data_IF_196589233590
#
_entry.id   IF_196589233590
#
_cell.length_a   1.000
_cell.length_b   1.000
_cell.length_c   1.000
_cell.angle_alpha   90.00
_cell.angle_beta   90.00
_cell.angle_gamma   90.00
#
_symmetry.space_group_name_H-M   'P 1'
#
loop_
_entity.id
_entity.type
_entity.pdbx_description
1 polymer ?
#
# COMPACT_ATOMS: atom_id res chain seq x y z
N UNK A 1 -13.83 19.91 -4.60
CA UNK A 1 -13.05 19.45 -5.11
C UNK A 1 -13.04 17.76 -6.05
N UNK A 2 -12.57 17.39 -7.18
CA UNK A 2 -13.11 15.93 -7.33
C UNK A 2 -12.86 14.19 -6.64
N UNK A 3 -13.47 13.68 -6.86
CA UNK A 3 -12.88 12.39 -6.26
C UNK A 3 -11.14 12.09 -6.94
N UNK A 4 -10.62 11.45 -6.03
CA UNK A 4 -9.21 11.09 -5.98
C UNK A 4 -9.90 8.95 -6.37
N UNK A 5 -9.45 9.01 -8.08
CA UNK A 5 -9.24 7.80 -8.25
C UNK A 5 -8.03 6.78 -7.94
N UNK A 6 -8.18 5.73 -7.18
CA UNK A 6 -7.07 5.23 -6.33
C UNK A 6 -7.40 3.54 -7.00
N UNK A 7 -6.05 3.38 -7.70
CA UNK A 7 -5.65 1.85 -7.82
C UNK A 7 -4.92 0.72 -7.12
N UNK A 8 -5.06 -0.13 -6.55
CA UNK A 8 -4.42 -0.88 -5.76
C UNK A 8 -3.60 -1.82 -6.41
N UNK A 9 -2.23 -2.04 -5.86
CA UNK A 9 -1.20 -3.16 -6.56
C UNK A 9 -1.00 -4.40 -5.84
N UNK A 10 -1.65 -5.39 -4.72
CA UNK A 10 -1.30 -6.54 -3.94
C UNK A 10 -2.82 -5.85 -2.59
N UNK A 11 -3.61 -6.84 -2.50
CA UNK A 11 -4.51 -6.50 -1.63
C UNK A 11 -4.34 -7.55 -0.72
N UNK A 12 -3.26 -6.84 -0.01
CA UNK A 12 -2.97 -7.37 1.16
C UNK A 12 -3.86 -6.68 2.22
N UNK A 13 -3.20 -7.19 3.73
CA UNK A 13 -3.67 -6.55 4.81
C UNK A 13 -3.56 -5.13 5.23
N UNK A 14 -2.04 -4.35 4.41
CA UNK A 14 -1.94 -3.07 4.22
C UNK A 14 -3.37 -2.39 3.63
N UNK A 15 -3.97 -2.94 2.51
CA UNK A 15 -4.82 -2.79 1.92
C UNK A 15 -6.39 -2.83 2.51
N UNK A 16 -6.36 -3.71 3.11
CA UNK A 16 -7.24 -4.49 4.21
C UNK A 16 -7.62 -3.29 4.55
N UNK A 17 -6.14 -2.80 5.84
CA UNK A 17 -6.35 -1.73 6.81
C UNK A 17 -7.20 -0.30 5.96
N UNK A 18 -6.19 0.32 5.09
CA UNK A 18 -6.77 1.43 3.98
C UNK A 18 -8.36 1.68 3.86
N UNK A 19 -8.69 0.49 3.34
CA UNK A 19 -9.96 0.20 2.34
C UNK A 19 -10.80 0.72 3.72
N UNK A 20 -10.27 -0.16 4.80
CA UNK A 20 -11.62 -0.79 6.36
C UNK A 20 -11.89 1.31 6.27
N UNK A 21 -10.24 1.95 7.02
CA UNK A 21 -9.88 3.26 7.07
C UNK A 21 -10.68 4.18 6.47
N UNK A 22 -10.70 4.21 5.13
CA UNK A 22 -11.57 5.02 4.43
C UNK A 22 -12.72 5.10 4.26
N UNK A 23 -13.70 4.11 4.71
CA UNK A 23 -14.84 3.60 5.13
C UNK A 23 -15.23 4.18 6.24
N UNK A 24 -14.40 3.71 7.27
CA UNK A 24 -14.46 3.92 9.13
C UNK A 24 -14.95 5.41 8.99
N UNK A 25 -13.89 6.36 8.53
CA UNK A 25 -13.79 7.86 8.77
C UNK A 25 -14.23 8.44 7.55
N UNK A 26 -15.23 7.87 6.68
CA UNK A 26 -15.81 8.71 5.49
C UNK A 26 -16.83 10.00 6.41
N UNK A 27 -16.71 10.25 7.36
CA UNK A 27 -17.87 11.20 7.83
C UNK A 27 -17.25 11.70 9.19
N UNK A 28 -16.02 11.72 9.44
CA UNK A 28 -15.04 12.35 10.28
C UNK A 28 -15.71 13.64 9.87
N UNK A 29 -15.60 14.63 10.82
CA UNK A 29 -15.35 16.44 10.15
C UNK A 29 -14.18 16.57 10.27
N UNK A 30 -13.80 17.82 9.85
CA UNK A 30 -12.51 18.23 9.03
C UNK A 30 -11.62 18.22 10.72
N UNK A 31 -12.22 19.13 11.72
CA UNK A 31 -11.17 19.61 12.83
C UNK A 31 -11.60 18.25 13.75
N UNK A 32 -12.09 17.31 13.23
CA UNK A 32 -11.94 15.89 14.40
C UNK A 32 -10.25 15.41 14.42
N UNK A 33 -9.90 15.23 15.81
CA UNK A 33 -8.97 14.07 15.90
C UNK A 33 -9.02 12.90 15.49
N UNK A 34 -8.56 12.99 14.52
CA UNK A 34 -8.56 10.81 14.43
C UNK A 34 -7.14 10.45 14.44
N UNK A 35 -7.49 9.65 15.46
CA UNK A 35 -6.07 8.95 15.64
C UNK A 35 -5.44 7.92 14.69
N UNK A 36 -4.24 8.43 14.12
CA UNK A 36 -3.61 7.97 13.28
C UNK A 36 -3.23 8.64 11.73
N UNK A 37 -4.35 9.69 11.40
CA UNK A 37 -4.42 10.42 10.63
C UNK A 37 -3.97 12.13 10.72
N UNK A 38 -3.41 12.44 10.57
CA UNK A 38 -2.38 14.10 10.34
C UNK A 38 -3.43 14.94 10.32
N UNK A 39 -4.62 14.85 8.87
CA UNK A 39 -5.28 15.46 8.74
C UNK A 39 -6.53 15.03 8.15
N UNK A 40 -7.90 15.25 8.63
CA UNK A 40 -9.01 14.43 7.67
C UNK A 40 -9.32 15.65 6.62
N UNK A 41 -8.94 16.65 6.25
CA UNK A 41 -8.64 17.32 4.70
C UNK A 41 -7.37 17.66 4.66
N UNK A 42 -6.86 17.30 3.67
CA UNK A 42 -5.53 17.81 3.44
C UNK A 42 -5.66 18.42 1.74
N UNK A 43 -5.05 19.74 1.89
CA UNK A 43 -4.87 20.11 0.79
C UNK A 43 -6.31 20.75 -0.03
N UNK A 44 -7.48 20.61 0.61
CA UNK A 44 -9.02 20.29 0.10
C UNK A 44 -9.41 18.66 -0.48
N UNK A 45 -8.77 17.78 -0.03
CA UNK A 45 -9.63 16.47 -0.27
C UNK A 45 -10.24 15.93 1.39
N UNK A 46 -11.15 15.71 1.41
CA UNK A 46 -11.32 14.60 3.08
C UNK A 46 -10.60 13.35 2.38
N UNK A 47 -10.96 12.72 3.63
CA UNK A 47 -10.79 10.60 3.72
C UNK A 47 -11.62 10.43 2.64
N UNK A 48 -13.03 10.53 2.57
CA UNK A 48 -14.02 10.49 1.83
C UNK A 48 -13.70 10.71 0.14
N UNK A 49 -12.92 11.45 -0.29
CA UNK A 49 -12.31 11.77 -1.45
C UNK A 49 -11.90 10.95 -2.04
N UNK A 50 -11.41 9.61 -1.40
CA UNK A 50 -10.73 8.15 -2.29
C UNK A 50 -11.52 7.33 -2.63
N UNK A 51 -11.83 7.42 -3.80
CA UNK A 51 -12.52 6.28 -4.72
C UNK A 51 -11.68 5.31 -5.20
N UNK A 52 -11.73 4.07 -4.49
CA UNK A 52 -10.77 3.07 -5.24
C UNK A 52 -11.58 2.43 -6.52
N UNK A 53 -10.73 2.48 -7.92
CA UNK A 53 -11.30 2.06 -9.16
C UNK A 53 -10.69 0.64 -9.55
N UNK A 54 -9.79 0.60 -9.34
CA UNK A 54 -8.95 -0.76 -9.65
C UNK A 54 -8.56 -1.27 -8.67
N UNK A 55 -7.98 -2.91 -8.57
CA UNK A 55 -7.29 -3.49 -7.97
C UNK A 55 -6.73 -4.98 -8.55
N UNK A 56 -5.49 -5.21 -7.93
CA UNK A 56 -4.64 -6.54 -8.95
C UNK A 56 -4.11 -7.42 -7.73
N UNK A 57 -3.86 -8.49 -7.91
CA UNK A 57 -3.34 -9.29 -7.11
C UNK A 57 -3.10 -10.56 -7.76
N UNK A 58 -2.67 -11.78 -7.45
CA UNK A 58 -1.93 -12.57 -8.03
C UNK A 58 -2.68 -14.04 -7.19
N UNK A 59 -3.49 -13.84 -5.96
CA UNK A 59 -4.23 -15.06 -5.37
C UNK A 59 -5.06 -15.56 -6.02
N UNK A 60 -5.09 -16.81 -6.33
CA UNK A 60 -6.35 -17.28 -6.62
C UNK A 60 -7.87 -17.25 -5.77
N UNK A 61 -7.86 -16.64 -4.91
CA UNK A 61 -8.82 -16.36 -3.61
C UNK A 61 -9.41 -15.55 -4.22
N UNK A 62 -8.47 -14.32 -4.50
CA UNK A 62 -8.88 -12.39 -4.49
C UNK A 62 -9.57 -12.30 -5.70
N UNK A 63 -8.43 -13.04 -6.63
CA UNK A 63 -8.99 -12.43 -8.28
C UNK A 63 -10.14 -13.12 -8.59
N UNK A 64 -10.50 -11.94 -9.76
CA UNK A 64 -12.55 -11.85 -9.60
C UNK A 64 -13.63 -11.74 -8.32
N UNK A 65 -13.20 -11.59 -7.50
CA UNK A 65 -13.86 -11.18 -6.66
C UNK A 65 -14.08 -9.48 -5.70
N UNK A 66 -15.19 -8.80 -5.87
CA UNK A 66 -15.12 -7.51 -5.47
C UNK A 66 -14.16 -7.05 -3.98
N UNK A 67 -14.09 -6.04 -4.46
CA UNK A 67 -12.62 -5.15 -3.46
C UNK A 67 -12.81 -5.65 -2.18
N UNK A 68 -14.07 -5.39 -1.70
CA UNK A 68 -15.11 -5.39 -0.44
C UNK A 68 -14.54 -6.70 0.27
N UNK A 69 -14.68 -8.23 -0.63
CA UNK A 69 -14.79 -9.30 0.00
C UNK A 69 -13.40 -9.58 0.20
N UNK A 70 -12.49 -9.18 -1.39
CA UNK A 70 -11.12 -9.35 -1.45
C UNK A 70 -10.33 -9.33 -0.04
N UNK A 71 -10.36 -7.84 0.34
CA UNK A 71 -9.57 -7.24 1.35
C UNK A 71 -9.83 -7.99 2.71
N UNK A 72 -11.12 -9.64 2.73
CA UNK A 72 -11.33 -10.00 4.40
C UNK A 72 -11.06 -11.72 3.36
N UNK A 73 -10.34 -11.88 2.70
CA UNK A 73 -10.28 -13.25 2.08
C UNK A 73 -8.88 -13.44 2.49
N UNK A 74 -8.55 -15.29 2.88
CA UNK A 74 -7.56 -15.27 3.79
C UNK A 74 -6.38 -15.60 2.25
N UNK A 75 -5.36 -15.13 2.86
CA UNK A 75 -4.34 -15.10 4.01
C UNK A 75 -3.96 -13.97 4.64
N UNK A 76 -5.26 -13.14 4.15
CA UNK A 76 -5.56 -11.86 5.05
C UNK A 76 -6.31 -11.96 6.26
N UNK A 77 -5.44 -11.38 7.53
CA UNK A 77 -5.94 -11.24 8.55
C UNK A 77 -5.61 -10.74 9.60
N UNK A 78 -5.95 -9.13 9.16
CA UNK A 78 -6.30 -8.10 9.29
C UNK A 78 -6.75 -7.85 10.48
N UNK A 79 -7.43 -7.14 11.67
CA UNK A 79 -8.59 -6.78 12.41
C UNK A 79 -9.54 -6.21 11.48
N UNK A 80 -10.89 -6.56 11.62
CA UNK A 80 -12.15 -6.20 11.28
C UNK A 80 -12.98 -5.25 12.19
N UNK A 81 -12.49 -3.87 11.73
CA UNK A 81 -13.28 -3.04 12.41
C UNK A 81 -13.96 -1.99 11.73
N UNK A 82 -14.24 -1.93 10.35
CA UNK A 82 -15.48 -1.32 9.71
C UNK A 82 -16.36 -2.73 8.54
N UNK A 83 -17.38 -2.90 8.20
CA UNK A 83 -17.72 -3.49 7.67
C UNK A 83 -17.68 -2.47 6.17
N UNK A 84 -17.10 -3.03 4.98
CA UNK A 84 -16.74 -2.55 3.61
C UNK A 84 -17.85 -3.00 2.68
N UNK A 85 -18.74 -1.68 2.18
CA UNK A 85 -19.82 -2.45 1.67
C UNK A 85 -19.23 -2.84 0.42
N UNK A 86 -20.07 -3.25 -1.02
CA UNK A 86 -19.48 -3.61 -1.92
C UNK A 86 -19.19 -2.59 -3.03
N UNK A 87 -18.08 -2.75 -3.45
CA UNK A 87 -17.35 -1.70 -4.30
C UNK A 87 -17.61 -1.45 -5.92
N UNK A 88 -18.01 -2.64 -6.14
CA UNK A 88 -18.23 -2.85 -7.86
C UNK A 88 -16.63 -3.30 -8.42
N UNK A 89 -15.63 -3.27 -7.89
CA UNK A 89 -14.24 -3.52 -8.51
C UNK A 89 -13.85 -4.55 -8.23
N UNK A 90 -13.90 -5.30 -8.86
CA UNK A 90 -13.32 -6.49 -9.60
C UNK A 90 -11.84 -6.72 -8.94
N UNK A 91 -11.11 -7.38 -8.49
CA UNK A 91 -9.78 -7.64 -8.55
C UNK A 91 -9.38 -8.52 -9.67
N UNK A 92 -8.27 -7.85 -10.24
CA UNK A 92 -7.73 -8.17 -11.57
C UNK A 92 -6.51 -9.28 -11.49
N UNK A 93 -6.21 -9.72 -12.25
CA UNK A 93 -5.29 -10.26 -12.50
C UNK A 93 -3.84 -9.61 -12.82
N UNK A 94 -3.17 -9.73 -11.72
CA UNK A 94 -1.95 -8.60 -11.61
C UNK A 94 -0.76 -9.74 -12.42
N UNK A 95 0.79 -8.99 -12.36
CA UNK A 95 1.61 -9.72 -12.83
C UNK A 95 2.28 -10.37 -12.10
N UNK A 96 3.05 -11.67 -11.96
CA UNK A 96 3.60 -12.47 -10.86
C UNK A 96 5.02 -11.95 -10.40
N UNK A 97 5.79 -12.22 -11.26
CA UNK A 97 7.37 -11.90 -11.92
C UNK A 97 7.98 -12.42 -9.91
N UNK A 98 8.83 -11.59 -9.42
CA UNK A 98 9.62 -12.01 -8.00
C UNK A 98 8.29 -11.70 -6.88
N UNK A 99 7.18 -11.45 -7.33
CA UNK A 99 5.91 -11.07 -5.98
C UNK A 99 5.97 -12.52 -4.95
N UNK A 100 6.42 -13.51 -5.79
CA UNK A 100 5.75 -14.50 -4.95
C UNK A 100 6.97 -15.58 -4.89
N UNK A 101 7.46 -15.54 -3.41
CA UNK A 101 8.67 -16.10 -2.70
C UNK A 101 8.09 -17.12 -2.26
N UNK A 102 9.27 -17.94 -1.75
CA UNK A 102 9.13 -19.27 -1.53
C UNK A 102 8.29 -19.71 0.04
N UNK A 103 7.94 -18.72 0.82
CA UNK A 103 6.91 -19.32 2.21
C UNK A 103 5.83 -18.44 1.64
N UNK A 104 5.60 -17.72 0.28
CA UNK A 104 3.83 -17.20 -0.22
C UNK A 104 3.46 -18.04 -0.70
N UNK A 105 4.34 -18.90 -1.92
CA UNK A 105 3.78 -19.89 -2.78
C UNK A 105 3.69 -21.00 -1.93
N UNK A 106 3.41 -21.60 -0.76
CA UNK A 106 3.42 -22.29 -0.11
C UNK A 106 2.06 -22.22 0.75
N UNK A 107 1.73 -21.31 0.70
CA UNK A 107 0.43 -20.64 1.29
C UNK A 107 -1.07 -20.14 -0.08
N UNK A 108 -0.72 -19.24 -0.81
CA UNK A 108 -1.14 -19.03 -1.72
C UNK A 108 -1.25 -19.74 -3.05
N UNK A 109 -2.32 -19.93 -4.08
CA UNK A 109 -2.49 -20.71 -5.03
C UNK A 109 -2.01 -19.72 -6.48
N UNK A 110 -1.86 -19.54 -7.00
CA UNK A 110 -1.66 -18.69 -8.28
C UNK A 110 -2.79 -18.51 -9.23
N UNK A 111 -3.53 -17.61 -9.39
CA UNK A 111 -4.90 -17.70 -10.17
C UNK A 111 -4.22 -17.48 -11.58
N UNK A 112 -5.48 -18.36 -12.03
CA UNK A 112 -4.93 -18.63 -13.24
C UNK A 112 -5.10 -17.97 -14.50
N UNK A 113 -4.75 -17.77 -15.84
CA UNK A 113 -4.70 -16.84 -16.56
C UNK A 113 -3.87 -16.24 -17.12
N UNK A 114 -3.91 -15.44 -17.98
CA UNK A 114 -3.14 -14.03 -18.34
C UNK A 114 -2.88 -13.01 -17.43
N UNK A 115 -1.92 -12.37 -17.68
CA UNK A 115 -1.88 -11.10 -16.79
C UNK A 115 -2.90 -9.84 -17.62
N UNK A 116 -3.82 -9.18 -16.57
CA UNK A 116 -4.59 -7.52 -17.32
C UNK A 116 -3.99 -7.08 -17.72
N UNK A 117 -4.48 -6.40 -18.64
CA UNK A 117 -4.01 -5.15 -19.33
C UNK A 117 -3.89 -4.32 -18.51
N UNK A 118 -2.83 -3.34 -17.97
CA UNK A 118 -2.80 -2.46 -16.66
C UNK A 118 -3.05 -1.80 -17.16
N UNK A 119 -1.99 -1.23 -18.17
CA UNK A 119 -2.36 0.00 -18.61
C UNK A 119 -4.26 0.48 -19.01
N UNK A 120 -4.41 -0.47 -20.09
CA UNK A 120 -5.72 -0.05 -20.23
C UNK A 120 -6.84 0.18 -19.21
N UNK A 121 -6.68 -0.89 -18.57
CA UNK A 121 -7.63 -0.71 -16.65
C UNK A 121 -7.19 0.26 -16.43
N UNK A 122 -5.91 1.38 -16.13
CA UNK A 122 -5.98 2.01 -15.25
C UNK A 122 -6.25 3.48 -15.90
N UNK A 123 -6.02 3.28 -17.41
CA UNK A 123 -6.62 4.40 -18.27
C UNK A 123 -8.41 4.19 -18.38
N UNK A 124 -9.20 3.44 -18.30
CA UNK A 124 -10.76 3.51 -18.78
C UNK A 124 -10.56 3.80 -17.34
N UNK A 125 -10.35 3.21 -16.30
CA UNK A 125 -10.77 3.66 -14.60
C UNK A 125 -10.60 5.38 -14.27
N UNK A 126 -9.93 5.67 -15.37
CA UNK A 126 -9.62 7.10 -14.71
C UNK A 126 -8.20 7.20 -13.84
N UNK A 127 -7.85 6.26 -13.48
CA UNK A 127 -6.80 6.42 -12.13
C UNK A 127 -5.81 7.26 -12.15
N UNK A 128 -6.15 8.01 -11.05
CA UNK A 128 -5.10 9.10 -10.59
C UNK A 128 -3.99 8.63 -9.64
N UNK A 129 -4.18 8.01 -9.17
CA UNK A 129 -3.08 7.59 -8.43
C UNK A 129 -2.80 5.62 -8.14
N UNK A 130 -1.73 5.26 -8.34
CA UNK A 130 -1.68 3.92 -7.80
C UNK A 130 -0.87 3.94 -6.39
N UNK A 131 -1.21 2.72 -5.93
CA UNK A 131 -1.04 2.31 -4.36
C UNK A 131 -0.56 1.13 -4.56
N UNK A 132 1.62 0.39 -3.91
CA UNK A 132 1.77 -0.65 -4.50
C UNK A 132 1.90 -1.10 -3.13
N UNK A 133 1.44 -2.54 -2.77
CA UNK A 133 1.30 -3.22 -1.27
C UNK A 133 2.03 -4.32 -1.74
N UNK A 134 2.99 -4.63 -2.80
CA UNK A 134 3.61 -5.70 -2.85
C UNK A 134 4.56 -6.52 -1.77
N UNK A 135 4.62 -8.05 -2.33
CA UNK A 135 5.42 -8.28 -1.02
C UNK A 135 7.18 -7.49 -1.03
N UNK A 136 7.53 -7.50 0.25
CA UNK A 136 8.91 -7.56 0.31
C UNK A 136 9.79 -7.84 -0.32
N UNK A 137 11.15 -7.86 -1.31
CA UNK A 137 11.63 -8.19 -2.08
C UNK A 137 11.34 -8.31 -3.34
N UNK A 138 9.92 -8.04 -4.11
CA UNK A 138 9.33 -8.07 -5.06
C UNK A 138 9.78 -6.81 -6.14
N UNK A 139 11.27 -6.67 -6.24
CA UNK A 139 11.78 -5.83 -7.85
C UNK A 139 11.67 -5.65 -8.88
N UNK A 140 11.49 -7.03 -9.41
CA UNK A 140 11.15 -6.68 -11.02
C UNK A 140 9.95 -6.17 -10.88
N UNK A 141 8.94 -7.33 -10.22
CA UNK A 141 7.42 -6.41 -10.29
C UNK A 141 7.46 -5.21 -10.04
N UNK A 142 7.70 -4.63 -9.00
CA UNK A 142 7.65 -3.28 -9.03
C UNK A 142 8.43 -2.47 -9.86
N UNK A 143 9.47 -2.83 -10.45
CA UNK A 143 9.70 -2.16 -11.63
C UNK A 143 9.03 -2.21 -12.83
N UNK A 144 8.69 -3.31 -13.06
CA UNK A 144 7.40 -3.80 -13.79
C UNK A 144 6.03 -3.08 -13.90
N UNK A 145 5.28 -3.18 -12.55
CA UNK A 145 4.10 -2.01 -12.36
C UNK A 145 4.75 -0.50 -12.56
N UNK A 146 5.66 0.06 -12.30
CA UNK A 146 6.11 1.39 -12.32
C UNK A 146 6.05 1.90 -13.87
N UNK A 147 6.80 0.79 -14.88
CA UNK A 147 7.08 1.31 -16.22
C UNK A 147 5.30 1.28 -16.89
N UNK A 148 4.47 0.29 -16.51
CA UNK A 148 2.94 0.23 -16.55
C UNK A 148 2.44 1.56 -16.33
N UNK A 149 2.69 2.12 -14.97
CA UNK A 149 1.92 3.22 -14.31
C UNK A 149 2.34 4.44 -14.83
N UNK A 150 3.55 4.72 -15.29
CA UNK A 150 4.22 5.35 -16.01
C UNK A 150 3.63 6.01 -17.81
N UNK A 151 2.90 4.24 -18.17
CA UNK A 151 2.06 4.52 -19.35
C UNK A 151 0.73 4.71 -19.24
N UNK A 152 0.33 4.41 -18.01
CA UNK A 152 -0.96 5.15 -17.74
C UNK A 152 -1.18 6.75 -17.41
N UNK A 153 -0.04 7.03 -16.93
CA UNK A 153 -0.31 8.50 -16.69
C UNK A 153 -0.71 8.54 -15.71
N UNK A 154 -0.49 7.66 -14.16
CA UNK A 154 -0.80 8.16 -12.70
C UNK A 154 0.13 7.89 -12.33
N UNK A 155 0.02 9.05 -11.16
CA UNK A 155 1.00 8.68 -9.66
C UNK A 155 0.97 7.59 -9.21
N UNK A 156 2.28 7.73 -8.40
CA UNK A 156 2.85 6.15 -7.89
C UNK A 156 2.85 6.63 -6.51
N UNK A 157 2.43 5.46 -5.42
CA UNK A 157 3.08 5.62 -4.08
C UNK A 157 3.80 4.34 -3.78
N UNK A 158 4.39 4.02 -2.97
CA UNK A 158 5.49 3.16 -2.97
C UNK A 158 5.26 2.67 -1.70
N UNK A 159 4.86 1.43 -1.50
CA UNK A 159 4.65 1.75 -0.08
C UNK A 159 5.76 0.30 0.51
N UNK A 160 6.67 -0.21 -0.40
CA UNK A 160 7.70 -1.44 0.35
C UNK A 160 8.72 -0.83 0.25
N UNK A 161 9.90 -1.65 0.45
CA UNK A 161 11.44 -1.33 0.57
C UNK A 161 11.98 -1.39 -0.61
N UNK A 162 11.57 -1.20 -1.84
CA UNK A 162 12.26 -1.79 -3.24
C UNK A 162 12.83 0.03 -3.60
N UNK A 163 13.95 0.24 -3.98
CA UNK A 163 14.08 1.99 -4.79
C UNK A 163 13.50 1.85 -5.79
N UNK A 164 12.57 3.42 -6.02
CA UNK A 164 12.16 3.58 -6.85
C UNK A 164 12.22 5.38 -6.59
N UNK A 165 11.22 5.79 -5.43
CA UNK A 165 11.29 6.94 -5.33
C UNK A 165 12.89 7.60 -4.86
N UNK A 166 13.54 7.00 -4.64
CA UNK A 166 14.86 7.77 -3.94
C UNK A 166 15.98 7.31 -5.45
N UNK A 167 15.64 6.88 -6.30
CA UNK A 167 16.64 6.79 -7.37
C UNK A 167 16.69 8.05 -9.30
N UNK A 168 17.35 8.76 -9.08
CA UNK A 168 17.14 9.63 -9.75
C UNK A 168 16.79 9.11 -11.00
N UNK A 169 17.02 8.29 -11.49
CA UNK A 169 16.52 7.66 -12.99
C UNK A 169 15.04 7.38 -12.79
N UNK A 170 14.38 7.13 -11.79
CA UNK A 170 13.08 7.16 -11.61
C UNK A 170 12.26 7.90 -11.65
N UNK A 171 12.74 8.59 -10.93
CA UNK A 171 12.63 10.54 -10.55
C UNK A 171 12.67 11.26 -11.67
N UNK A 172 13.20 11.33 -12.98
CA UNK A 172 13.44 11.69 -13.60
C UNK A 172 12.48 11.68 -14.96
N UNK A 173 11.97 9.78 -15.13
CA UNK A 173 10.95 9.52 -15.80
C UNK A 173 9.70 10.05 -15.49
N UNK A 174 9.36 10.30 -14.13
CA UNK A 174 8.19 10.64 -13.58
C UNK A 174 7.68 12.52 -13.58
N UNK A 175 9.13 12.78 -13.51
CA UNK A 175 9.10 14.45 -13.96
C UNK A 175 8.76 14.62 -15.34
N UNK A 176 9.55 14.02 -16.43
CA UNK A 176 9.41 14.07 -17.28
C UNK A 176 8.09 14.14 -17.94
N UNK A 177 7.00 13.46 -17.48
CA UNK A 177 5.82 13.24 -17.41
C UNK A 177 4.90 14.09 -16.47
N UNK A 178 5.42 15.24 -15.77
CA UNK A 178 5.10 15.81 -14.92
C UNK A 178 3.61 14.83 -13.86
N UNK A 179 4.44 13.77 -13.33
CA UNK A 179 3.90 13.14 -12.66
C UNK A 179 4.22 12.58 -11.14
N UNK A 180 3.45 12.46 -9.99
CA UNK A 180 4.33 12.64 -8.79
C UNK A 180 4.39 10.97 -8.00
N UNK A 181 5.56 10.81 -8.12
CA UNK A 181 5.96 9.99 -7.14
C UNK A 181 6.40 10.01 -5.53
N UNK A 182 5.82 9.26 -5.03
CA UNK A 182 5.92 9.30 -3.37
C UNK A 182 6.47 7.84 -2.89
N UNK A 183 7.81 7.42 -1.93
CA UNK A 183 8.16 6.70 -1.72
C UNK A 183 9.59 6.50 -1.23
N UNK A 184 10.71 5.73 -0.82
CA UNK A 184 9.95 4.40 -0.62
C UNK A 184 10.36 3.95 0.74
N UNK A 185 9.41 2.72 0.89
CA UNK A 185 8.86 2.10 2.50
C UNK A 185 7.78 2.99 3.39
N UNK A 186 6.76 2.63 3.49
CA UNK A 186 5.63 3.25 4.47
C UNK A 186 6.19 2.66 5.78
N UNK A 187 6.12 4.25 6.69
CA UNK A 187 6.66 4.46 7.88
C UNK A 187 4.98 4.19 8.79
N UNK A 188 5.52 3.10 9.81
CA UNK A 188 4.53 3.12 10.67
C UNK A 188 4.51 3.83 11.34
N UNK A 189 3.20 4.16 11.89
CA UNK A 189 3.04 5.54 12.87
C UNK A 189 3.55 5.32 14.11
N UNK A 190 4.07 4.41 14.83
CA UNK A 190 5.19 4.24 16.15
C UNK A 190 5.18 2.78 16.13
N UNK A 191 6.59 2.57 15.56
CA UNK A 191 7.59 1.38 15.15
C UNK A 191 8.32 0.99 15.89
N UNK A 192 8.81 0.38 15.96
CA UNK A 192 10.04 -0.24 17.13
C UNK A 192 10.98 0.41 16.33
N UNK A 193 11.42 1.08 15.03
CA UNK A 193 12.22 1.74 14.44
C UNK A 193 12.27 3.17 15.27
N UNK A 194 11.16 4.09 15.04
CA UNK A 194 11.25 5.09 15.90
C UNK A 194 11.44 5.10 17.02
N UNK A 195 10.35 4.27 17.92
CA UNK A 195 10.42 4.14 19.71
C UNK A 195 12.80 3.77 19.94
N UNK A 196 13.06 2.86 18.94
CA UNK A 196 14.60 3.06 19.14
C UNK A 196 15.29 3.84 18.67
N UNK A 197 14.76 5.08 17.77
CA UNK A 197 15.75 5.62 17.46
C UNK A 197 15.41 6.84 18.35
N UNK A 198 14.28 7.20 19.05
CA UNK A 198 13.83 8.44 19.98
C UNK A 198 14.95 7.76 21.45
N UNK A 199 15.14 6.37 21.41
CA UNK A 199 15.38 6.20 23.22
C UNK A 199 17.41 6.14 22.77
N UNK A 200 17.61 5.78 21.39
CA UNK A 200 19.06 6.23 21.61
C UNK A 200 19.41 7.65 21.09
N UNK A 201 18.58 8.33 20.84
CA UNK A 201 18.52 10.34 20.42
C UNK A 201 18.61 10.58 21.93
N UNK A 202 17.99 10.11 23.14
CA UNK A 202 17.69 11.38 24.11
C UNK A 202 18.77 10.47 25.14
N UNK A 203 19.86 9.13 24.74
CA UNK A 203 20.30 8.73 25.62
C UNK A 203 21.84 9.84 25.45
N UNK A 204 22.09 10.17 23.37
CA UNK A 204 22.88 10.68 23.19
C UNK A 204 22.47 12.85 23.67
N UNK A 205 21.53 12.83 23.94
CA UNK A 205 21.01 14.60 24.29
C UNK A 205 21.60 14.48 25.95
N UNK A 206 21.31 13.50 26.34
CA UNK A 206 21.96 13.24 28.43
C UNK A 206 23.33 12.49 28.20
N UNK A 207 24.25 12.80 27.16
CA UNK A 207 25.69 12.46 27.96
C UNK A 207 25.93 11.02 28.00
N UNK A 208 24.56 10.09 27.52
CA UNK A 208 24.89 8.65 28.42
C UNK A 208 25.43 7.76 27.00
N UNK A 209 26.47 7.30 26.94
CA UNK A 209 27.16 5.92 26.05
C UNK A 209 26.09 5.30 25.36
N UNK A 210 25.78 4.79 24.79
CA UNK A 210 25.27 3.49 24.33
C UNK A 210 26.62 2.54 24.00
N UNK A 211 26.77 1.18 24.87
CA UNK A 211 27.50 0.86 24.04
C UNK A 211 27.33 -0.40 23.55
N UNK A 212 25.77 -0.76 23.59
CA UNK A 212 24.90 -2.31 23.39
C UNK A 212 23.60 -1.73 23.12
N UNK A 213 22.71 -2.13 21.61
CA UNK A 213 21.16 -2.55 21.67
C UNK A 213 21.04 -3.28 20.81
N UNK A 214 20.00 -3.82 20.81
CA UNK A 214 19.59 -4.53 20.07
C UNK A 214 17.81 -4.39 20.05
N UNK A 215 17.52 -5.35 19.24
CA UNK A 215 15.81 -4.94 18.69
C UNK A 215 15.44 -6.43 18.07
N UNK A 216 14.51 -6.99 18.68
CA UNK A 216 14.08 -8.58 18.49
C UNK A 216 12.67 -8.05 17.72
N UNK A 217 12.05 -8.18 16.53
CA UNK A 217 10.97 -8.06 16.36
C UNK A 217 10.12 -9.13 15.84
N UNK A 218 9.05 -9.53 16.46
CA UNK A 218 8.20 -10.78 16.10
C UNK A 218 7.01 -10.14 15.34
N UNK A 219 6.31 -10.91 14.51
CA UNK A 219 5.49 -10.94 14.01
C UNK A 219 4.55 -11.94 13.42
N UNK A 220 2.82 -12.37 13.64
CA UNK A 220 2.02 -13.51 13.10
C UNK A 220 1.95 -12.88 11.76
N UNK A 221 1.97 -12.32 10.92
CA UNK A 221 1.69 -11.96 9.44
C UNK A 221 2.68 -12.16 8.54
N UNK A 222 1.72 -12.92 7.51
CA UNK A 222 2.80 -13.40 6.07
C UNK A 222 4.35 -12.29 5.73
N UNK A 223 3.84 -10.73 6.00
CA UNK A 223 4.90 -9.37 6.27
C UNK A 223 4.97 -9.08 7.78
N UNK A 224 6.23 -8.84 8.61
CA UNK A 224 5.78 -8.25 9.68
C UNK A 224 5.80 -7.06 10.11
N UNK A 225 5.02 -6.42 9.18
CA UNK A 225 4.38 -5.21 9.28
C UNK A 225 3.07 -4.90 9.78
N UNK A 226 3.09 -4.34 11.42
CA UNK A 226 2.13 -4.20 11.55
C UNK A 226 1.40 -2.64 11.53
N UNK A 227 0.08 -2.63 11.60
CA UNK A 227 -0.63 -1.83 11.82
C UNK A 227 -1.65 -1.45 12.66
N UNK A 228 -1.58 -1.09 13.85
CA UNK A 228 -2.12 -1.09 14.88
C UNK A 228 -3.44 -0.25 14.72
N UNK A 229 -4.26 -0.48 15.51
CA UNK A 229 -5.55 0.28 15.65
C UNK A 229 -5.85 0.97 16.45
#
# INVERSE_FOLDING_TARGET
MGKINVAIIGVGNCASSLIQGVCYYKKAQETEFVPGIMHVNLGGYHINDINFVAAFDIDNNKVGKDLAQAIFTPPNNTFKFCDVPATGVKVQRGMTHDGLGKYLAQIIQKAPGPTADIVKILKSTQTHVVINYLPVGSEEATKWYVEQVLAAGCSFINCIPVFIAREKYWQGRFEEKGLPIIGDDVKSQVGATIVHRVLTRLFRDRGVKLERTYQLNFGSHLLPTRFIS
#
